data_IF_812883243071
#
_entry.id   IF_812883243071
#
_cell.length_a   1.000
_cell.length_b   1.000
_cell.length_c   1.000
_cell.angle_alpha   90.00
_cell.angle_beta   90.00
_cell.angle_gamma   90.00
#
_symmetry.space_group_name_H-M   'P 1'
#
loop_
_entity.id
_entity.type
_entity.pdbx_description
1 polymer ?
#
# COMPACT_ATOMS: atom_id res chain seq x y z
N UNK A 1 -1.42 15.39 -4.41
CA UNK A 1 0.61 15.42 -5.26
C UNK A 1 0.88 14.25 -4.88
N UNK A 2 2.28 13.57 -5.28
CA UNK A 2 3.15 12.92 -5.49
C UNK A 2 2.98 11.78 -4.37
N UNK A 3 3.23 12.77 -3.14
CA UNK A 3 3.05 12.34 -1.69
C UNK A 3 2.62 10.76 -1.08
N UNK A 4 1.35 11.76 -1.94
CA UNK A 4 -0.09 10.68 -1.74
C UNK A 4 0.17 9.17 -1.84
N UNK A 5 0.50 8.91 -2.94
CA UNK A 5 0.71 7.77 -3.77
C UNK A 5 1.85 7.22 -2.82
N UNK A 6 2.85 7.32 -2.00
CA UNK A 6 3.20 6.94 -1.47
C UNK A 6 2.75 6.43 -0.06
N UNK A 7 2.12 7.30 0.51
CA UNK A 7 0.79 7.25 1.28
C UNK A 7 0.10 5.69 1.16
N UNK A 8 -0.49 6.10 0.21
CA UNK A 8 -1.89 4.80 -0.42
C UNK A 8 -0.68 3.41 -0.50
N UNK A 9 0.29 3.46 -1.19
CA UNK A 9 0.82 2.24 -1.57
C UNK A 9 1.74 1.63 -0.07
N UNK A 10 2.34 2.24 1.02
CA UNK A 10 2.67 1.88 2.35
C UNK A 10 1.21 1.15 3.01
N UNK A 11 0.26 2.45 2.92
CA UNK A 11 -1.18 1.31 3.56
C UNK A 11 -1.65 0.22 2.91
N UNK A 12 -1.43 -0.10 1.62
CA UNK A 12 -1.96 -0.89 0.99
C UNK A 12 -0.76 -2.55 1.56
N UNK A 13 0.50 -1.97 1.71
CA UNK A 13 1.14 -3.41 2.26
C UNK A 13 1.72 -3.41 3.45
N UNK A 14 0.81 -2.39 4.07
CA UNK A 14 0.60 -2.22 5.69
C UNK A 14 -0.95 -3.58 6.04
N UNK A 15 -1.15 -3.03 5.02
CA UNK A 15 -2.84 -3.97 5.24
C UNK A 15 -3.15 -5.35 4.79
N UNK A 16 -1.99 -5.41 3.92
CA UNK A 16 -1.14 -6.80 3.61
C UNK A 16 -0.53 -7.68 3.73
N UNK A 17 0.08 -7.04 4.75
CA UNK A 17 0.95 -7.95 5.46
C UNK A 17 1.55 -9.66 5.23
N UNK A 18 0.57 -9.54 6.30
CA UNK A 18 0.56 -11.06 6.84
C UNK A 18 -0.30 -11.86 5.60
N UNK A 19 -0.92 -11.81 4.61
CA UNK A 19 -1.20 -12.23 3.28
C UNK A 19 0.19 -12.54 2.84
N UNK A 20 0.90 -11.34 2.49
CA UNK A 20 1.60 -10.83 1.54
C UNK A 20 3.12 -12.19 1.44
N UNK A 21 3.51 -12.10 3.21
CA UNK A 21 4.28 -13.04 3.77
C UNK A 21 4.36 -14.66 3.87
N UNK A 22 2.85 -14.56 3.68
CA UNK A 22 2.93 -16.43 3.05
C UNK A 22 2.59 -16.69 1.88
N UNK A 23 2.87 -15.73 1.12
CA UNK A 23 2.76 -16.27 -0.34
C UNK A 23 4.24 -16.08 -1.03
N UNK A 24 4.48 -17.29 -1.66
CA UNK A 24 5.71 -17.15 -2.94
C UNK A 24 5.47 -16.44 -4.00
N UNK A 25 6.48 -16.19 -4.79
CA UNK A 25 6.82 -15.03 -5.95
C UNK A 25 5.34 -14.91 -6.43
N UNK A 26 4.87 -16.08 -7.33
CA UNK A 26 3.72 -16.27 -8.00
C UNK A 26 2.54 -15.33 -7.18
N UNK A 27 2.85 -16.46 -6.03
CA UNK A 27 1.32 -15.97 -5.39
C UNK A 27 1.24 -14.15 -4.59
N UNK A 28 2.03 -13.95 -4.39
CA UNK A 28 2.55 -12.25 -4.81
C UNK A 28 1.97 -11.56 -5.69
N UNK A 29 2.63 -12.48 -6.90
CA UNK A 29 1.97 -11.41 -8.01
C UNK A 29 0.31 -11.42 -8.62
N UNK A 30 -0.25 -12.62 -8.34
CA UNK A 30 -1.30 -12.95 -8.26
C UNK A 30 -2.12 -12.15 -7.33
N UNK A 31 -1.84 -12.05 -6.26
CA UNK A 31 -2.68 -11.42 -4.82
C UNK A 31 -2.61 -9.60 -5.27
N UNK A 32 -1.86 -8.93 -5.83
CA UNK A 32 -1.51 -7.79 -6.54
C UNK A 32 -2.26 -7.35 -7.40
N UNK A 33 -2.30 -8.50 -8.79
CA UNK A 33 -3.33 -8.33 -9.65
C UNK A 33 -5.31 -8.72 -9.42
N UNK A 34 -5.01 -9.35 -8.43
CA UNK A 34 -6.65 -10.05 -8.79
C UNK A 34 -7.13 -9.92 -7.04
N UNK A 35 -6.40 -10.11 -5.94
CA UNK A 35 -7.17 -9.63 -4.64
C UNK A 35 -7.10 -8.38 -4.17
N UNK A 36 -6.02 -8.11 -4.25
CA UNK A 36 -5.99 -6.28 -3.87
C UNK A 36 -7.03 -5.92 -4.03
N UNK A 37 -7.54 -5.72 -5.58
CA UNK A 37 -8.48 -4.96 -6.52
C UNK A 37 -9.59 -5.42 -5.86
N UNK A 38 -9.85 -6.42 -5.80
CA UNK A 38 -11.31 -7.12 -4.81
C UNK A 38 -11.65 -6.79 -3.89
N UNK A 39 -10.90 -6.35 -2.99
CA UNK A 39 -10.65 -6.04 -1.12
C UNK A 39 -11.23 -4.86 -1.47
N UNK A 40 -10.45 -3.42 -1.82
CA UNK A 40 -11.30 -2.67 -1.87
C UNK A 40 -12.06 -2.39 -3.07
N UNK A 41 -13.32 -2.99 -3.73
CA UNK A 41 -14.19 -2.77 -4.01
C UNK A 41 -15.61 -2.23 -3.31
N UNK A 42 -15.16 -2.68 -2.14
CA UNK A 42 -15.82 -2.01 -0.81
C UNK A 42 -15.94 -0.63 -0.77
N UNK A 43 -16.96 -0.01 -0.28
CA UNK A 43 -16.77 1.35 -0.04
C UNK A 43 -15.79 1.69 1.34
N UNK A 44 -16.58 0.74 2.42
CA UNK A 44 -15.99 0.96 4.11
C UNK A 44 -14.14 -0.07 4.03
N UNK A 45 -13.75 -0.90 3.45
CA UNK A 45 -12.60 -0.96 2.91
C UNK A 45 -11.83 0.36 2.26
N UNK A 46 -12.75 0.94 1.34
CA UNK A 46 -11.58 1.87 0.56
C UNK A 46 -11.92 3.03 1.78
N UNK A 47 -12.06 3.11 2.35
CA UNK A 47 -12.29 4.52 3.66
C UNK A 47 -11.09 4.11 4.33
N UNK A 48 -11.05 2.91 5.05
CA UNK A 48 -10.64 2.52 6.16
C UNK A 48 -8.86 2.84 5.13
N UNK A 49 -8.57 2.24 3.94
CA UNK A 49 -6.94 2.79 3.08
C UNK A 49 -7.02 4.03 3.41
N UNK A 50 -8.14 4.76 2.68
CA UNK A 50 -7.65 6.43 2.70
C UNK A 50 -7.34 6.90 4.08
N UNK A 51 -8.15 6.51 5.07
CA UNK A 51 -8.16 6.69 6.61
C UNK A 51 -6.63 6.64 6.33
N UNK A 52 -6.06 5.61 6.95
CA UNK A 52 -5.00 5.02 7.44
C UNK A 52 -3.67 5.88 6.29
N UNK A 53 -4.05 6.12 4.69
CA UNK A 53 -2.92 6.25 3.95
C UNK A 53 -2.98 8.12 4.63
N UNK A 54 -3.81 8.47 4.97
CA UNK A 54 -3.68 9.99 5.54
C UNK A 54 -3.31 10.49 6.81
N UNK A 55 -3.11 9.05 8.06
CA UNK A 55 -2.49 8.70 8.99
C UNK A 55 -1.04 8.85 8.72
N UNK A 56 -0.28 8.44 7.34
CA UNK A 56 0.98 8.12 7.28
C UNK A 56 1.79 9.34 7.10
N UNK A 57 3.03 9.44 8.08
CA UNK A 57 3.79 10.43 8.14
C UNK A 57 4.93 10.06 7.24
N UNK A 58 4.46 10.32 5.92
CA UNK A 58 5.94 10.30 4.58
C UNK A 58 6.96 11.21 5.39
N UNK A 59 8.29 10.69 5.38
CA UNK A 59 9.37 11.81 5.25
C UNK A 59 10.16 12.23 4.18
N UNK A 60 9.87 13.47 3.92
CA UNK A 60 10.07 14.08 2.30
C UNK A 60 11.67 14.45 2.23
N UNK A 61 12.50 14.37 3.34
CA UNK A 61 13.77 13.95 3.63
C UNK A 61 14.22 12.90 3.25
N UNK A 62 13.81 11.39 3.65
CA UNK A 62 13.83 10.44 3.37
C UNK A 62 13.68 10.16 1.93
N UNK A 63 12.08 10.29 1.29
CA UNK A 63 12.42 10.17 -0.15
C UNK A 63 13.32 11.07 -0.75
N UNK A 64 13.68 11.77 -0.14
CA UNK A 64 14.89 12.86 -1.26
C UNK A 64 16.12 12.46 -1.48
N UNK A 65 16.10 11.45 -0.19
CA UNK A 65 17.18 10.44 0.13
C UNK A 65 17.41 9.47 -1.14
N UNK A 66 16.38 8.92 -0.79
CA UNK A 66 16.00 7.36 -1.93
C UNK A 66 15.88 7.45 -3.25
N UNK A 67 15.57 8.93 -3.59
CA UNK A 67 15.42 9.56 -5.25
C UNK A 67 16.89 9.18 -5.76
N UNK A 68 18.09 9.70 -4.73
CA UNK A 68 19.72 10.15 -5.44
C UNK A 68 20.59 8.95 -4.82
N UNK A 69 20.39 7.94 -4.13
CA UNK A 69 20.42 6.46 -4.07
C UNK A 69 19.95 5.56 -4.92
#
# INVERSE_FOLDING_TARGET
GFNALFGVGLALLKSCQKDLLSLDFEGIMRFFRVNLPKKYRSEDHADELIQTACSMKINVKKLKRYEKD
#
